data_IF_649529295593
#
_entry.id   IF_649529295593
#
_cell.length_a   1.000
_cell.length_b   1.000
_cell.length_c   1.000
_cell.angle_alpha   90.00
_cell.angle_beta   90.00
_cell.angle_gamma   90.00
#
_symmetry.space_group_name_H-M   'P 1'
#
loop_
_entity.id
_entity.type
_entity.pdbx_description
1 polymer ?
#
# COMPACT_ATOMS: atom_id res chain seq x y z
N UNK A 1 0.49 -25.19 -26.46
CA UNK A 1 -0.36 -24.67 -25.02
C UNK A 1 0.21 -23.00 -25.08
N UNK A 2 -0.65 -21.92 -25.10
CA UNK A 2 -0.60 -20.72 -24.73
C UNK A 2 0.16 -20.52 -23.64
N UNK A 3 1.59 -19.96 -23.36
CA UNK A 3 2.72 -19.88 -22.31
C UNK A 3 1.25 -18.61 -21.48
N UNK A 4 0.73 -19.01 -20.64
CA UNK A 4 0.44 -17.84 -19.93
C UNK A 4 1.29 -16.45 -19.88
N UNK A 5 1.75 -15.11 -20.43
CA UNK A 5 1.95 -14.43 -20.15
C UNK A 5 2.39 -14.41 -18.55
N UNK A 6 4.16 -14.05 -18.34
CA UNK A 6 4.58 -13.85 -16.53
C UNK A 6 4.20 -12.38 -16.16
N UNK A 7 2.82 -12.26 -15.21
CA UNK A 7 2.60 -11.07 -14.29
C UNK A 7 3.97 -10.55 -13.56
N UNK A 8 3.67 -9.43 -13.82
CA UNK A 8 4.93 -8.29 -12.99
C UNK A 8 4.03 -7.90 -11.65
N UNK A 9 4.39 -7.84 -10.48
CA UNK A 9 4.30 -6.76 -9.67
C UNK A 9 5.01 -5.08 -9.61
N UNK A 10 4.74 -4.39 -9.39
CA UNK A 10 5.47 -2.98 -8.68
C UNK A 10 5.35 -2.99 -7.34
N UNK A 11 6.74 -2.95 -6.70
CA UNK A 11 6.35 -2.76 -6.06
C UNK A 11 6.99 -1.35 -5.69
N UNK A 12 6.10 -0.46 -4.92
CA UNK A 12 6.53 1.10 -4.93
C UNK A 12 7.01 1.55 -3.11
N UNK A 13 8.47 1.48 -2.92
CA UNK A 13 9.07 1.85 -2.25
C UNK A 13 9.29 3.29 -1.50
N UNK A 14 9.89 3.94 -0.79
CA UNK A 14 10.13 5.26 -0.18
C UNK A 14 11.15 5.98 -0.95
N UNK A 15 12.00 5.17 -0.61
CA UNK A 15 13.63 6.05 -1.48
C UNK A 15 14.26 4.78 -1.52
N UNK A 16 15.94 4.69 -2.55
CA UNK A 16 16.71 4.10 -2.78
C UNK A 16 17.34 3.42 -1.30
N UNK A 17 17.58 2.17 -1.25
CA UNK A 17 18.52 2.09 0.62
C UNK A 17 19.66 2.53 -0.22
N UNK A 18 20.85 2.83 0.64
CA UNK A 18 22.33 2.89 1.07
C UNK A 18 22.84 1.41 0.94
N UNK A 19 22.21 0.37 0.77
CA UNK A 19 22.67 -0.93 1.25
C UNK A 19 21.90 -1.53 -0.45
N UNK A 20 22.17 -3.18 -0.16
CA UNK A 20 21.63 -3.88 -0.96
C UNK A 20 20.28 -4.43 -0.83
N UNK A 21 19.73 -3.55 0.23
CA UNK A 21 18.26 -4.01 0.06
C UNK A 21 17.46 -5.32 0.40
N UNK A 22 18.35 -6.41 0.61
CA UNK A 22 18.20 -7.96 0.93
C UNK A 22 16.75 -8.48 1.41
N UNK A 23 17.00 -8.02 2.68
CA UNK A 23 15.78 -8.09 3.55
C UNK A 23 14.48 -7.45 3.09
N UNK A 24 14.52 -6.20 2.64
CA UNK A 24 13.01 -5.67 2.06
C UNK A 24 12.81 -6.49 1.28
N UNK A 25 13.98 -6.38 -0.29
CA UNK A 25 13.77 -7.12 -1.68
C UNK A 25 12.98 -8.93 -1.05
N UNK A 26 13.54 -9.40 -0.21
CA UNK A 26 12.97 -10.67 0.15
C UNK A 26 11.04 -10.52 0.70
N UNK A 27 11.37 -10.00 1.43
CA UNK A 27 9.98 -9.55 2.00
C UNK A 27 8.84 -9.26 1.00
N UNK A 28 9.50 -8.14 -0.62
CA UNK A 28 8.78 -7.73 -1.26
C UNK A 28 8.38 -8.76 -2.15
N UNK A 29 9.32 -9.68 -2.38
CA UNK A 29 9.51 -11.70 -3.30
C UNK A 29 8.35 -12.12 -2.69
N UNK A 30 7.88 -12.43 -1.38
CA UNK A 30 6.82 -13.27 -0.77
C UNK A 30 5.66 -12.57 -0.47
N UNK A 31 5.36 -11.01 -0.76
CA UNK A 31 4.30 -10.43 -1.47
C UNK A 31 3.87 -11.21 -2.31
N UNK A 32 5.18 -10.88 -3.61
CA UNK A 32 4.42 -11.13 -4.94
C UNK A 32 4.08 -12.59 -5.18
N UNK A 33 4.73 -14.32 -4.44
CA UNK A 33 4.14 -15.22 -4.55
C UNK A 33 3.05 -15.16 -3.64
N UNK A 34 2.36 -14.27 -2.86
CA UNK A 34 1.13 -14.70 -2.41
C UNK A 34 0.16 -14.05 -2.85
N UNK A 35 -0.14 -12.86 -3.47
CA UNK A 35 -0.67 -12.23 -4.44
C UNK A 35 -0.57 -13.48 -5.68
N UNK A 36 0.07 -13.90 -6.26
CA UNK A 36 0.15 -14.88 -7.36
C UNK A 36 0.62 -14.60 -8.94
N UNK A 37 1.65 -13.25 -8.40
CA UNK A 37 2.53 -12.70 -9.28
C UNK A 37 3.67 -13.29 -9.89
N UNK A 38 4.57 -13.29 -10.86
CA UNK A 38 5.57 -14.21 -11.07
C UNK A 38 7.20 -13.44 -10.97
N UNK A 39 7.42 -11.91 -11.20
CA UNK A 39 8.11 -11.33 -11.15
C UNK A 39 7.89 -9.87 -10.30
N UNK A 40 8.52 -8.75 -10.21
CA UNK A 40 8.47 -7.68 -9.57
C UNK A 40 9.89 -6.81 -10.01
N UNK A 41 8.83 -5.74 -10.21
CA UNK A 41 9.56 -4.03 -10.32
C UNK A 41 9.63 -3.65 -9.16
N UNK A 42 10.71 -3.02 -8.90
CA UNK A 42 10.96 -1.84 -7.76
C UNK A 42 10.96 -0.49 -8.54
N UNK A 43 10.28 0.81 -8.05
CA UNK A 43 10.37 1.49 -8.18
C UNK A 43 10.45 2.42 -6.73
N UNK A 44 10.61 3.64 -6.83
CA UNK A 44 10.69 4.41 -5.52
C UNK A 44 9.59 5.66 -5.68
N UNK A 45 9.25 6.40 -4.77
CA UNK A 45 8.44 7.67 -4.46
C UNK A 45 9.82 8.88 -4.61
N UNK A 46 10.68 8.59 -4.33
CA UNK A 46 11.09 9.70 -3.99
C UNK A 46 13.01 9.19 -4.50
N UNK A 47 13.85 9.58 -5.33
CA UNK A 47 15.02 9.34 -6.33
C UNK A 47 16.41 9.56 -5.26
N UNK A 48 16.53 10.41 -4.34
CA UNK A 48 17.54 10.31 -3.36
C UNK A 48 17.72 9.12 -2.61
N UNK A 49 18.94 8.38 -2.53
CA UNK A 49 18.70 7.07 -1.59
C UNK A 49 19.38 8.19 -0.01
N UNK A 50 18.84 7.45 0.75
CA UNK A 50 19.35 7.47 2.38
C UNK A 50 18.82 6.23 3.29
N UNK A 51 19.52 6.58 4.17
CA UNK A 51 19.92 5.33 5.55
C UNK A 51 18.09 5.16 5.48
N UNK A 52 17.69 6.18 6.25
CA UNK A 52 16.07 6.30 7.05
C UNK A 52 15.61 6.74 6.35
N UNK A 53 14.34 6.96 5.99
CA UNK A 53 13.09 7.27 5.51
C UNK A 53 12.68 8.94 5.91
N UNK A 54 13.31 8.82 7.00
CA UNK A 54 12.92 10.06 7.88
C UNK A 54 14.04 11.55 7.21
N UNK A 55 14.94 11.05 7.01
CA UNK A 55 15.59 12.00 6.06
C UNK A 55 15.16 12.26 4.49
N UNK A 56 14.23 12.17 4.64
CA UNK A 56 13.41 12.84 2.87
C UNK A 56 12.86 13.71 3.49
N UNK A 57 12.63 13.96 5.03
CA UNK A 57 12.34 15.36 5.85
C UNK A 57 13.15 16.54 4.91
N UNK A 58 14.29 16.58 5.03
CA UNK A 58 15.35 17.06 4.34
C UNK A 58 15.90 16.95 3.57
N UNK A 59 16.14 16.10 2.32
CA UNK A 59 16.19 15.85 1.47
C UNK A 59 15.36 16.13 0.14
N UNK A 60 14.24 15.96 0.68
CA UNK A 60 12.99 16.39 0.00
C UNK A 60 11.97 17.41 -0.11
N UNK A 61 12.59 18.43 0.71
CA UNK A 61 12.26 19.75 0.73
C UNK A 61 12.30 20.60 -0.70
N UNK A 62 12.89 19.89 -1.76
CA UNK A 62 13.09 20.80 -3.05
C UNK A 62 12.42 19.17 -3.86
N UNK A 63 11.85 20.07 -4.92
CA UNK A 63 11.25 18.56 -6.07
C UNK A 63 12.18 18.19 -6.81
N UNK A 64 13.13 18.77 -6.97
CA UNK A 64 14.23 17.52 -7.64
C UNK A 64 13.81 16.21 -7.82
N UNK A 65 14.07 15.48 -6.76
CA UNK A 65 13.87 14.62 -6.23
C UNK A 65 12.97 13.55 -6.60
N UNK A 66 11.94 14.11 -6.81
CA UNK A 66 10.34 13.90 -6.85
C UNK A 66 10.24 13.68 -8.13
N UNK A 67 10.65 14.48 -8.61
CA UNK A 67 10.35 14.17 -10.50
C UNK A 67 11.08 13.70 -10.96
N UNK A 68 12.36 13.29 -10.87
CA UNK A 68 13.62 12.26 -10.99
C UNK A 68 12.93 11.26 -10.83
N UNK A 69 12.13 10.73 -9.67
CA UNK A 69 11.61 9.60 -9.47
C UNK A 69 10.35 9.14 -10.72
N UNK A 70 9.68 10.05 -10.99
CA UNK A 70 8.79 9.86 -12.09
C UNK A 70 8.93 9.12 -13.33
N UNK A 71 9.62 9.23 -13.99
CA UNK A 71 10.15 8.11 -15.08
C UNK A 71 10.39 6.94 -15.00
N UNK A 72 11.02 6.58 -13.67
CA UNK A 72 10.53 5.09 -13.35
C UNK A 72 9.93 4.53 -12.69
N UNK A 73 9.13 5.30 -12.27
CA UNK A 73 7.71 5.06 -11.62
C UNK A 73 6.80 4.42 -13.02
N UNK A 74 6.78 5.64 -14.11
CA UNK A 74 6.04 5.34 -15.12
C UNK A 74 6.31 4.29 -16.12
N UNK A 75 7.62 3.64 -16.30
CA UNK A 75 8.44 2.69 -16.80
C UNK A 75 7.63 1.71 -16.42
N UNK A 76 8.27 1.83 -14.63
CA UNK A 76 7.19 0.50 -14.00
C UNK A 76 5.89 0.14 -14.00
N UNK A 77 5.28 1.62 -13.99
CA UNK A 77 3.67 0.80 -14.00
C UNK A 77 3.19 0.27 -15.01
N UNK A 78 3.84 1.15 -16.52
CA UNK A 78 3.19 0.63 -17.92
C UNK A 78 3.66 -0.48 -18.29
N UNK A 79 4.70 -1.46 -17.63
CA UNK A 79 4.79 -2.48 -17.97
C UNK A 79 4.73 -3.62 -16.62
N UNK A 80 3.47 -3.30 -15.71
CA UNK A 80 3.02 -3.90 -14.19
C UNK A 80 1.73 -4.50 -14.81
N UNK A 81 1.67 -5.57 -14.47
CA UNK A 81 -0.17 -6.19 -14.17
C UNK A 81 -0.71 -5.64 -12.58
N UNK A 82 -0.50 -5.15 -11.77
CA UNK A 82 -0.32 -5.05 -10.42
C UNK A 82 0.58 -3.86 -9.88
N UNK A 83 0.41 -3.53 -8.86
CA UNK A 83 0.92 -2.73 -7.90
C UNK A 83 0.91 -2.36 -6.11
N UNK A 84 2.02 -2.74 -5.87
CA UNK A 84 2.28 -3.07 -3.85
C UNK A 84 2.96 -1.68 -3.57
N UNK A 85 1.87 -0.75 -2.60
CA UNK A 85 1.68 0.36 -1.80
C UNK A 85 3.15 0.03 -0.79
N UNK A 86 4.17 0.44 -1.12
CA UNK A 86 4.84 0.28 0.40
C UNK A 86 6.49 1.08 0.87
N UNK A 87 5.65 2.23 0.67
CA UNK A 87 6.57 3.55 0.34
C UNK A 87 6.62 3.97 1.90
N UNK A 88 5.74 3.07 3.35
CA UNK A 88 5.73 3.63 4.63
C UNK A 88 4.39 4.68 4.39
N UNK A 89 3.65 4.90 6.10
CA UNK A 89 3.08 5.44 5.82
C UNK A 89 3.02 6.58 6.71
N UNK A 90 4.38 7.38 6.94
CA UNK A 90 4.48 8.48 7.54
C UNK A 90 4.89 9.27 6.99
N UNK A 91 4.60 10.33 6.48
CA UNK A 91 4.39 12.05 5.59
C UNK A 91 6.25 11.92 6.85
N UNK A 92 6.79 12.61 5.38
CA UNK A 92 7.54 13.98 6.02
C UNK A 92 7.29 15.12 6.51
N UNK A 93 8.09 15.42 7.44
CA UNK A 93 7.67 17.52 7.84
C UNK A 93 8.07 18.43 6.58
N UNK A 94 7.79 19.83 7.29
CA UNK A 94 8.48 20.53 6.50
C UNK A 94 7.80 20.62 5.38
N UNK A 95 8.81 20.94 4.21
CA UNK A 95 8.35 21.66 2.57
C UNK A 95 7.89 20.17 2.16
N UNK A 96 8.93 18.77 2.57
CA UNK A 96 8.55 17.53 1.88
C UNK A 96 7.36 17.15 2.05
N UNK A 97 6.70 17.45 2.69
CA UNK A 97 5.43 17.16 3.36
C UNK A 97 4.41 17.52 2.05
N UNK A 98 4.90 18.83 1.51
CA UNK A 98 4.05 19.30 0.33
C UNK A 98 4.19 18.76 -0.72
N UNK A 99 5.38 18.11 -1.06
CA UNK A 99 6.14 17.62 -1.97
C UNK A 99 5.52 15.68 -2.25
N UNK A 100 5.70 15.15 -1.02
CA UNK A 100 5.47 14.07 -0.62
C UNK A 100 3.95 13.78 -1.10
N UNK A 101 3.19 14.97 -0.51
CA UNK A 101 1.35 14.53 -0.92
C UNK A 101 1.41 14.56 -2.47
N UNK A 102 2.06 15.58 -3.04
CA UNK A 102 1.81 16.02 -4.69
C UNK A 102 2.22 14.60 -5.57
N UNK A 103 3.49 14.07 -5.06
CA UNK A 103 3.92 12.42 -5.48
C UNK A 103 2.79 11.33 -5.32
N UNK A 104 2.23 11.47 -4.20
CA UNK A 104 1.33 10.37 -3.88
C UNK A 104 0.22 10.51 -4.99
N UNK A 105 -0.08 11.67 -4.75
CA UNK A 105 -1.78 12.36 -5.43
C UNK A 105 -1.46 11.88 -7.05
N UNK A 106 -0.14 12.70 -7.75
CA UNK A 106 0.02 11.90 -9.08
C UNK A 106 0.68 10.58 -9.13
N UNK A 107 0.87 9.50 -8.76
CA UNK A 107 1.34 8.04 -8.45
C UNK A 107 -0.06 7.50 -8.42
N UNK A 108 -0.97 7.82 -7.51
CA UNK A 108 -2.66 7.23 -7.58
C UNK A 108 -3.39 7.69 -8.51
N UNK A 109 -3.32 9.12 -9.84
CA UNK A 109 -3.73 9.66 -10.83
C UNK A 109 -2.95 8.67 -11.96
N UNK A 110 -1.90 8.01 -11.64
CA UNK A 110 -1.05 7.30 -12.64
C UNK A 110 -1.59 5.90 -12.72
N UNK A 111 -2.01 5.19 -11.70
CA UNK A 111 -2.35 3.91 -10.92
C UNK A 111 -3.68 3.63 -11.60
N UNK A 112 -4.67 4.70 -11.49
CA UNK A 112 -6.19 4.78 -11.67
C UNK A 112 -5.97 4.92 -13.35
N UNK A 113 -5.22 5.78 -14.34
CA UNK A 113 -5.53 6.10 -15.55
C UNK A 113 -4.83 4.38 -16.35
N UNK A 114 -4.11 3.38 -15.73
CA UNK A 114 -4.00 2.22 -15.95
C UNK A 114 -4.94 1.40 -15.49
N UNK A 115 -6.00 1.61 -14.46
CA UNK A 115 -6.98 -0.01 -14.36
C UNK A 115 -5.58 -0.83 -13.52
N UNK A 116 -5.05 -0.31 -12.74
CA UNK A 116 -3.91 -1.42 -12.36
C UNK A 116 -4.19 -2.15 -10.84
N UNK A 117 -4.89 -3.14 -10.62
CA UNK A 117 -5.66 -3.60 -9.02
C UNK A 117 -4.35 -3.54 -8.40
N UNK A 118 -4.25 -2.94 -7.22
CA UNK A 118 -3.33 -2.32 -5.91
C UNK A 118 -3.78 -3.16 -4.94
N UNK A 119 -2.34 -2.81 -3.90
CA UNK A 119 -2.55 -3.42 -2.72
C UNK A 119 -1.60 -2.88 -1.49
N UNK A 120 -2.02 -3.11 -0.25
CA UNK A 120 -0.74 -2.45 0.77
C UNK A 120 -1.23 -3.54 1.59
N UNK A 121 -0.27 -2.87 2.83
CA UNK A 121 -0.19 -3.90 4.38
C UNK A 121 -0.57 -3.45 5.15
N UNK A 122 -2.14 -4.16 5.87
CA UNK A 122 -2.80 -3.21 7.01
C UNK A 122 -3.28 -2.16 6.53
N UNK A 123 -3.51 -1.01 7.36
CA UNK A 123 -4.44 -0.44 7.31
C UNK A 123 -3.68 1.00 6.39
N UNK A 124 -2.46 0.45 5.83
CA UNK A 124 -1.63 1.91 4.81
C UNK A 124 -0.52 1.12 4.42
N UNK A 125 -0.04 2.50 3.17
CA UNK A 125 0.72 1.80 2.63
C UNK A 125 2.78 1.45 3.71
N UNK A 126 2.30 -0.02 3.98
CA UNK A 126 3.25 0.05 5.34
C UNK A 126 4.76 -0.30 4.20
N UNK A 127 6.06 0.40 4.55
CA UNK A 127 7.22 -0.62 4.52
C UNK A 127 7.57 -1.46 4.59
N UNK A 128 8.21 -2.19 4.11
CA UNK A 128 8.40 -3.80 3.88
C UNK A 128 8.88 -3.96 5.61
N UNK A 129 10.34 -3.23 5.75
CA UNK A 129 11.01 -2.96 7.01
C UNK A 129 9.92 -3.45 8.66
N UNK A 130 8.89 -2.77 8.49
CA UNK A 130 7.90 -3.10 9.39
C UNK A 130 6.87 -4.42 9.08
N UNK A 131 6.67 -4.62 7.83
CA UNK A 131 5.50 -5.93 7.74
C UNK A 131 5.69 -7.07 8.84
N UNK A 132 6.56 -7.49 9.34
CA UNK A 132 6.69 -8.23 10.28
C UNK A 132 5.81 -8.26 11.91
N UNK A 133 6.79 -6.49 11.78
CA UNK A 133 6.30 -6.49 13.57
C UNK A 133 5.30 -5.93 13.08
N UNK A 134 4.57 -5.40 12.33
CA UNK A 134 2.76 -5.27 12.24
C UNK A 134 2.12 -6.50 12.35
N UNK A 135 2.27 -7.27 11.23
CA UNK A 135 2.22 -8.62 11.44
C UNK A 135 1.80 -9.47 13.12
N UNK A 136 3.11 -9.87 13.51
CA UNK A 136 3.11 -9.89 14.70
C UNK A 136 2.24 -9.53 15.32
N UNK A 137 1.36 -8.21 15.51
CA UNK A 137 0.70 -7.11 16.30
C UNK A 137 -0.62 -7.67 16.31
N UNK A 138 -0.85 -7.53 14.49
CA UNK A 138 -2.66 -7.94 14.11
C UNK A 138 -2.54 -9.49 14.51
N UNK A 139 -2.00 -10.23 14.13
CA UNK A 139 -1.93 -11.31 13.90
C UNK A 139 -1.39 -12.47 14.57
N UNK A 140 -1.65 -12.25 16.25
CA UNK A 140 -0.96 -13.09 16.93
C UNK A 140 -0.96 -14.43 16.89
N UNK A 141 0.42 -15.29 17.34
CA UNK A 141 0.35 -17.02 17.08
C UNK A 141 0.36 -16.69 15.37
N UNK A 142 0.07 -16.18 14.46
CA UNK A 142 0.20 -16.76 13.11
C UNK A 142 1.57 -16.66 12.70
N UNK A 143 1.94 -17.56 11.64
CA UNK A 143 2.98 -17.30 11.01
C UNK A 143 3.11 -16.53 10.54
N UNK A 144 4.66 -15.84 9.43
CA UNK A 144 4.72 -14.45 9.35
C UNK A 144 4.00 -14.24 7.88
N UNK A 145 4.47 -15.54 6.93
CA UNK A 145 3.58 -15.64 5.69
C UNK A 145 2.41 -15.69 5.64
N UNK A 146 1.72 -16.01 6.23
CA UNK A 146 0.18 -16.64 6.89
C UNK A 146 -0.20 -14.92 6.98
N UNK A 147 -0.02 -14.88 8.09
CA UNK A 147 -0.34 -13.51 8.74
C UNK A 147 -0.05 -12.18 7.50
N UNK A 148 0.96 -12.67 6.85
CA UNK A 148 1.20 -11.27 5.42
C UNK A 148 -0.21 -11.51 4.60
N UNK A 149 -0.31 -12.61 3.84
CA UNK A 149 -1.29 -12.89 3.08
C UNK A 149 -2.63 -12.05 3.86
N UNK A 150 -2.95 -12.48 4.46
CA UNK A 150 -4.28 -12.12 5.82
C UNK A 150 -4.00 -10.53 5.66
N UNK A 151 -2.77 -9.95 5.38
CA UNK A 151 -2.73 -8.36 6.07
C UNK A 151 -2.95 -7.51 4.64
N UNK A 152 -2.82 -8.45 3.22
CA UNK A 152 -2.38 -7.69 1.68
C UNK A 152 -4.06 -7.64 1.45
N UNK A 153 -4.10 -5.87 1.39
CA UNK A 153 -5.68 -4.96 1.46
C UNK A 153 -5.80 -4.70 0.20
N UNK A 154 -6.41 -5.26 -1.21
CA UNK A 154 -6.76 -4.64 -1.59
C UNK A 154 -6.98 -2.82 -1.56
N UNK A 155 -6.89 -2.03 -2.61
CA UNK A 155 -7.03 -0.58 -2.47
C UNK A 155 -8.12 -0.54 -3.42
N UNK A 156 -9.08 0.26 -3.43
CA UNK A 156 -10.02 0.98 -4.26
C UNK A 156 -9.62 2.41 -4.82
N UNK A 157 -9.39 2.19 -5.63
CA UNK A 157 -8.06 3.44 -5.92
C UNK A 157 -8.82 4.57 -6.25
N UNK A 158 -10.79 4.74 -6.34
CA UNK A 158 -11.17 6.18 -5.92
C UNK A 158 -11.46 6.46 -4.80
N UNK A 159 -10.43 5.88 -4.04
CA UNK A 159 -10.09 6.34 -2.44
C UNK A 159 -9.03 7.67 -2.10
N UNK A 160 -9.28 8.57 -2.56
CA UNK A 160 -8.46 9.79 -2.33
C UNK A 160 -7.99 9.78 -0.83
N UNK A 161 -6.97 9.05 -0.13
CA UNK A 161 -6.22 8.93 1.12
C UNK A 161 -6.03 9.85 1.48
N UNK A 162 -7.04 10.50 2.41
CA UNK A 162 -6.95 11.50 3.04
C UNK A 162 -6.06 11.96 3.69
N UNK A 163 -4.96 12.87 3.34
CA UNK A 163 -3.78 13.33 3.66
C UNK A 163 -3.68 13.07 5.79
N UNK A 164 -5.33 13.41 6.57
CA UNK A 164 -4.73 13.00 7.90
C UNK A 164 -4.82 11.40 8.25
N UNK A 165 -5.06 10.30 7.53
CA UNK A 165 -4.95 9.34 7.89
C UNK A 165 -3.45 8.94 8.05
N UNK A 166 -2.62 9.77 7.72
CA UNK A 166 -0.95 9.64 8.10
C UNK A 166 -0.52 9.99 9.54
N UNK A 167 -1.72 10.77 9.71
CA UNK A 167 -1.15 11.26 11.40
C UNK A 167 -1.61 10.33 12.15
N UNK A 168 -2.99 9.71 11.89
CA UNK A 168 -3.23 8.35 13.52
C UNK A 168 -1.86 7.48 12.74
N UNK A 169 -1.85 7.28 12.35
CA UNK A 169 -0.75 5.73 12.37
C UNK A 169 0.33 5.99 13.03
N UNK A 170 0.72 7.45 13.27
CA UNK A 170 1.70 7.93 14.02
C UNK A 170 1.78 7.50 16.05
N UNK A 171 0.55 7.72 15.84
CA UNK A 171 -0.06 7.86 17.76
C UNK A 171 -0.65 6.13 17.79
N UNK A 172 0.19 5.94 18.65
CA UNK A 172 -0.48 4.14 19.10
C UNK A 172 -1.76 3.73 19.15
N UNK A 173 -2.79 3.95 18.72
CA UNK A 173 -4.23 4.03 19.03
C UNK A 173 -4.48 2.78 19.02
N UNK A 174 -4.69 2.08 19.88
CA UNK A 174 -5.13 0.49 20.20
C UNK A 174 -6.65 0.32 19.99
N UNK A 175 -7.42 0.97 18.63
CA UNK A 175 -8.74 0.56 18.63
C UNK A 175 -8.11 -0.50 17.76
N UNK A 176 -9.62 -1.44 18.60
CA UNK A 176 -9.82 -3.09 18.14
C UNK A 176 -10.11 -3.32 16.68
N UNK A 177 -9.44 -3.67 16.02
CA UNK A 177 -10.46 -4.39 14.52
C UNK A 177 -11.56 -4.56 14.10
N UNK A 178 -12.73 -3.95 15.07
CA UNK A 178 -13.78 -4.54 14.87
C UNK A 178 -14.13 -5.42 13.29
N UNK A 179 -14.64 -6.32 13.61
CA UNK A 179 -14.81 -7.55 12.54
C UNK A 179 -16.40 -6.73 11.89
N UNK A 180 -15.37 -6.84 10.70
CA UNK A 180 -16.36 -6.68 9.84
C UNK A 180 -17.95 -7.75 9.86
N UNK A 181 -19.24 -7.52 10.16
CA UNK A 181 -20.22 -8.64 10.30
C UNK A 181 -20.66 -9.25 8.98
N UNK A 182 -20.44 -10.73 9.21
CA UNK A 182 -21.27 -11.34 8.54
C UNK A 182 -22.65 -11.86 8.96
N UNK A 183 -24.00 -12.27 8.20
CA UNK A 183 -24.76 -12.78 8.27
C UNK A 183 -26.28 -11.37 9.00
N UNK A 184 -27.23 -11.71 8.71
CA UNK A 184 -27.97 -12.11 7.61
C UNK A 184 -29.41 -11.69 7.35
N UNK A 185 -29.98 -12.36 6.11
CA UNK A 185 -31.17 -12.11 5.93
C UNK A 185 -32.10 -12.73 6.77
N UNK A 186 -33.34 -11.04 7.14
CA UNK A 186 -34.26 -12.32 7.68
C UNK A 186 -35.76 -10.89 7.25
N UNK A 187 -36.70 -11.91 6.61
CA UNK A 187 -37.57 -12.04 5.88
C UNK A 187 -38.35 -11.70 7.10
N UNK A 188 -39.02 -10.36 7.45
CA UNK A 188 -40.06 -10.16 7.97
C UNK A 188 -41.61 -10.04 6.86
N UNK A 189 -42.40 -11.36 6.53
CA UNK A 189 -43.57 -11.13 6.37
C UNK A 189 -44.60 -10.39 7.25
N UNK A 190 -45.22 -9.31 7.42
CA UNK A 190 -46.97 -9.31 8.01
C UNK A 190 -47.62 -8.76 6.91
N UNK A 191 -48.22 -9.57 6.95
CA UNK A 191 -50.02 -9.45 6.55
C UNK A 191 -50.92 -8.68 7.19
N UNK A 192 -51.84 -7.84 6.00
CA UNK A 192 -53.08 -7.43 6.55
C UNK A 192 -53.68 -7.10 8.06
N UNK A 193 -54.07 -5.63 8.21
CA UNK A 193 -55.57 -5.95 8.51
C UNK A 193 -55.87 -4.30 8.80
N UNK A 194 -56.03 -3.43 8.04
CA UNK A 194 -56.92 -1.95 8.72
C UNK A 194 -58.34 -1.52 7.93
N UNK A 195 -59.28 -2.25 8.24
CA UNK A 195 -60.33 -1.29 7.73
C UNK A 195 -61.89 -1.81 8.36
N UNK A 196 -61.97 -1.16 9.58
CA UNK A 196 -63.95 -1.43 9.78
C UNK A 196 -63.73 0.30 9.80
N UNK A 197 -64.98 0.76 8.44
CA UNK A 197 -66.02 1.08 8.80
C UNK A 197 -66.76 0.94 6.95
#
# INVERSE_FOLDING_TARGET
MPTASRRTLVAVLANPPLTDGKRTLRRVALAVELLGFDDVAVANLFSVPSHRTDAITELGAAEDGWLAARESLETCLGAGDGVLLAYGATSPSGEARVQFRQQVAWLQHRITAQDLPTWHVGDGPRHPSRWQRWTYRAHPDVPFAQALRDSLVPVQVDYVWPATRFERASRGDKTPLGRANSKAQRVEKIDVQAQAN
#
